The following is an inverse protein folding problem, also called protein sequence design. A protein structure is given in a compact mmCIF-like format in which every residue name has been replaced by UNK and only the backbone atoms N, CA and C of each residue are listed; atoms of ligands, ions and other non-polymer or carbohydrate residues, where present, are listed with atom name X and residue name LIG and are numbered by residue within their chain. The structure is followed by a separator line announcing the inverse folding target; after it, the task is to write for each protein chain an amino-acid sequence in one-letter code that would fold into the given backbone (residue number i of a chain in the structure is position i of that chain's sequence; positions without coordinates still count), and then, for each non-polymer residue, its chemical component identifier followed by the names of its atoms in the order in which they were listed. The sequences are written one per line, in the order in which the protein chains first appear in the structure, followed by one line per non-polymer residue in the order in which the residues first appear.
data_IF_225113898025
#
_entry.id   IF_225113898025
#
_cell.length_a   1.000
_cell.length_b   1.000
_cell.length_c   1.000
_cell.angle_alpha   90.00
_cell.angle_beta   90.00
_cell.angle_gamma   90.00
#
_symmetry.space_group_name_H-M   'P 1'
#
loop_
_entity.id
_entity.type
_entity.pdbx_description
1 polymer ?
#
# COMPACT_ATOMS: atom_id res chain seq x y z
N UNK A 1 -38.63 -24.60 -35.83
CA UNK A 1 -38.22 -25.69 -36.49
C UNK A 1 -37.25 -24.56 -38.03
N UNK A 2 -36.05 -25.06 -37.52
CA UNK A 2 -35.04 -25.33 -35.77
C UNK A 2 -33.85 -24.95 -36.23
N UNK A 3 -33.58 -24.40 -35.12
CA UNK A 3 -34.11 -24.13 -34.02
C UNK A 3 -32.77 -23.89 -32.40
N UNK A 4 -33.06 -24.50 -31.59
CA UNK A 4 -31.69 -23.59 -30.15
C UNK A 4 -29.97 -24.43 -30.50
N UNK A 5 -29.13 -23.19 -30.05
CA UNK A 5 -28.61 -23.84 -28.59
C UNK A 5 -26.89 -23.18 -29.06
N UNK A 6 -26.58 -22.53 -27.53
CA UNK A 6 -24.99 -22.54 -26.78
C UNK A 6 -23.94 -22.20 -27.54
N UNK A 7 -23.22 -21.08 -27.66
CA UNK A 7 -21.77 -20.94 -27.14
C UNK A 7 -21.53 -20.02 -25.74
N UNK A 8 -22.38 -20.35 -24.81
CA UNK A 8 -22.16 -20.04 -23.54
C UNK A 8 -20.64 -20.26 -22.97
N UNK A 9 -19.68 -20.66 -23.65
CA UNK A 9 -18.14 -20.82 -23.18
C UNK A 9 -16.74 -19.97 -23.27
N UNK A 10 -17.26 -18.61 -24.03
CA UNK A 10 -16.08 -17.81 -23.63
C UNK A 10 -15.82 -17.17 -22.41
N UNK A 11 -17.01 -16.85 -22.00
CA UNK A 11 -17.48 -15.98 -20.83
C UNK A 11 -16.59 -15.88 -19.51
N UNK A 12 -15.43 -16.84 -18.91
CA UNK A 12 -15.07 -17.32 -17.93
C UNK A 12 -13.39 -17.35 -17.89
N UNK A 13 -12.90 -16.57 -19.12
CA UNK A 13 -11.31 -16.61 -18.74
C UNK A 13 -11.29 -15.17 -18.47
N UNK A 14 -11.85 -14.50 -19.35
CA UNK A 14 -11.83 -13.23 -19.37
C UNK A 14 -11.92 -11.98 -18.01
N UNK A 15 -12.99 -12.90 -17.09
CA UNK A 15 -13.63 -12.51 -15.77
C UNK A 15 -12.31 -12.32 -14.58
N UNK A 16 -11.32 -12.62 -14.54
CA UNK A 16 -9.97 -12.46 -14.36
C UNK A 16 -8.70 -11.72 -14.19
N UNK A 17 -9.26 -10.93 -15.39
CA UNK A 17 -8.21 -9.63 -15.85
C UNK A 17 -8.67 -8.58 -15.41
N UNK A 18 -9.90 -8.29 -15.38
CA UNK A 18 -10.49 -6.96 -14.56
C UNK A 18 -10.24 -7.05 -12.79
N UNK A 19 -9.61 -8.03 -12.45
CA UNK A 19 -9.17 -7.64 -10.80
C UNK A 19 -8.23 -6.50 -10.73
N UNK A 20 -9.04 -5.06 -10.88
CA UNK A 20 -8.33 -3.90 -10.47
C UNK A 20 -7.37 -3.03 -11.40
N UNK A 21 -8.25 -2.19 -12.84
CA UNK A 21 -7.61 -1.76 -13.24
C UNK A 21 -6.66 -0.65 -12.09
N UNK A 22 -5.34 -0.12 -12.93
CA UNK A 22 -4.62 0.44 -12.13
C UNK A 22 -5.04 1.38 -10.88
N UNK A 23 -4.85 1.21 -9.51
CA UNK A 23 -4.73 2.47 -8.78
C UNK A 23 -3.34 2.95 -8.65
N UNK A 24 -2.71 3.94 -9.12
CA UNK A 24 -1.49 4.66 -8.61
C UNK A 24 -1.00 4.33 -6.96
N UNK A 25 -0.69 3.52 -6.96
CA UNK A 25 -0.08 3.52 -5.61
C UNK A 25 0.99 4.27 -5.59
N UNK A 26 0.81 5.79 -5.60
CA UNK A 26 1.88 6.77 -5.26
C UNK A 26 2.98 6.55 -4.14
N UNK A 27 2.27 6.34 -3.19
CA UNK A 27 3.17 4.87 -1.65
C UNK A 27 2.62 3.94 -1.54
N UNK A 28 3.91 2.92 -1.95
CA UNK A 28 3.64 1.56 -0.97
C UNK A 28 3.69 1.13 0.64
N UNK A 29 3.64 2.98 1.15
CA UNK A 29 3.87 2.34 2.63
C UNK A 29 2.31 3.16 3.20
N UNK A 30 2.25 2.81 4.06
CA UNK A 30 1.42 3.71 5.38
C UNK A 30 1.61 4.82 5.35
N UNK A 31 0.42 5.79 5.12
CA UNK A 31 0.22 6.85 5.56
C UNK A 31 0.55 7.54 6.82
N UNK A 32 0.80 7.05 7.75
CA UNK A 32 1.09 7.41 8.83
C UNK A 32 2.92 6.69 9.36
N UNK A 33 3.10 5.88 8.33
CA UNK A 33 4.87 6.16 8.54
C UNK A 33 5.55 7.49 8.54
N UNK A 34 7.03 7.59 9.64
CA UNK A 34 7.38 9.30 9.50
C UNK A 34 8.57 8.59 9.44
N UNK A 35 9.40 9.88 9.26
CA UNK A 35 10.93 9.30 9.64
C UNK A 35 11.43 11.21 9.58
N UNK A 36 12.91 11.20 9.78
CA UNK A 36 13.67 12.58 9.81
C UNK A 36 13.84 12.72 8.38
N UNK A 37 14.43 12.47 7.50
CA UNK A 37 14.53 11.88 6.18
C UNK A 37 13.16 12.21 5.43
N UNK A 38 11.96 11.69 5.99
CA UNK A 38 10.93 11.98 5.01
C UNK A 38 9.90 13.51 5.17
N UNK A 39 10.41 13.79 6.12
CA UNK A 39 10.34 15.37 5.82
C UNK A 39 10.98 16.23 4.87
N UNK A 40 12.41 16.23 4.59
CA UNK A 40 12.88 16.52 3.64
C UNK A 40 12.47 16.01 2.28
N UNK A 41 11.48 15.69 2.09
CA UNK A 41 11.00 14.61 0.99
C UNK A 41 9.98 15.99 0.12
N UNK A 42 9.94 16.40 -1.09
CA UNK A 42 8.59 16.97 -1.37
C UNK A 42 7.78 15.85 -1.98
N UNK A 43 6.99 15.23 -1.09
CA UNK A 43 5.63 14.72 -1.90
C UNK A 43 5.74 13.12 -0.86
N UNK A 44 4.74 12.40 -1.23
CA UNK A 44 5.14 10.97 -1.30
C UNK A 44 6.20 9.92 -1.33
N UNK A 45 6.72 9.49 0.05
CA UNK A 45 7.22 8.36 -0.78
C UNK A 45 7.85 7.23 -1.40
N UNK A 46 7.75 7.02 -2.26
CA UNK A 46 7.86 5.86 -3.51
C UNK A 46 8.74 4.99 -3.00
N UNK A 47 9.98 4.76 -2.44
CA UNK A 47 10.62 3.85 -1.75
C UNK A 47 11.15 3.90 -1.01
N UNK A 48 12.42 3.24 -0.08
CA UNK A 48 12.06 3.19 1.66
C UNK A 48 13.50 3.83 1.74
N UNK A 49 13.97 4.20 0.72
CA UNK A 49 15.53 5.37 0.70
C UNK A 49 14.78 6.54 1.10
N UNK A 50 13.76 7.00 0.63
CA UNK A 50 13.03 8.56 1.67
C UNK A 50 13.24 8.94 2.84
N UNK A 51 12.48 7.35 3.43
CA UNK A 51 12.96 7.29 4.80
C UNK A 51 14.01 6.88 5.28
N UNK A 52 14.69 6.29 4.94
CA UNK A 52 16.10 5.35 5.43
C UNK A 52 17.31 6.62 5.35
N UNK A 53 17.64 7.16 6.52
CA UNK A 53 19.21 7.74 6.78
C UNK A 53 20.38 6.43 7.58
N UNK A 54 21.18 7.14 8.10
CA UNK A 54 22.15 6.44 8.31
C UNK A 54 21.51 5.87 10.13
N UNK A 55 20.66 6.77 10.76
CA UNK A 55 20.04 5.96 11.90
C UNK A 55 18.98 5.43 11.65
N UNK A 56 18.39 4.93 10.60
CA UNK A 56 17.34 3.73 10.62
C UNK A 56 15.80 4.40 10.88
N UNK A 57 16.01 5.74 11.81
CA UNK A 57 15.25 5.77 12.82
C UNK A 57 13.67 6.64 12.21
N UNK A 58 12.47 5.41 12.16
CA UNK A 58 11.79 5.50 11.42
C UNK A 58 10.19 5.14 12.77
N UNK A 59 9.33 6.81 12.93
CA UNK A 59 7.98 6.69 14.06
C UNK A 59 6.57 6.17 13.28
N UNK A 60 5.55 5.95 14.01
CA UNK A 60 4.75 5.64 13.96
C UNK A 60 3.91 7.39 14.34
N UNK A 61 3.06 8.41 12.88
CA UNK A 61 2.04 9.58 13.44
C UNK A 61 1.09 9.19 14.94
N UNK A 62 0.33 8.06 14.37
CA UNK A 62 -1.07 7.91 15.27
C UNK A 62 -0.34 7.46 16.94
N UNK A 63 1.09 6.75 17.06
CA UNK A 63 1.52 6.46 18.50
C UNK A 63 2.56 7.70 18.81
N UNK A 64 3.28 8.05 17.64
CA UNK A 64 4.41 8.81 18.32
C UNK A 64 5.38 8.24 18.37
N UNK A 65 5.52 6.81 18.59
CA UNK A 65 6.58 6.05 18.82
C UNK A 65 7.08 5.41 17.61
N UNK A 66 8.00 4.66 17.82
CA UNK A 66 9.06 3.38 17.33
C UNK A 66 8.71 2.09 17.03
N UNK A 67 7.02 2.00 17.59
CA UNK A 67 5.89 0.86 17.27
C UNK A 67 4.79 1.41 16.64
N UNK A 68 4.14 0.35 15.67
CA UNK A 68 2.66 1.06 15.20
C UNK A 68 1.88 0.73 16.27
N UNK A 69 0.25 0.54 16.42
CA UNK A 69 -0.79 0.88 16.74
C UNK A 69 -1.26 -0.90 17.72
N UNK A 70 -0.73 -1.43 16.55
CA UNK A 70 -0.58 -3.07 16.58
C UNK A 70 0.65 -3.41 17.13
N UNK A 71 1.59 -2.09 17.93
CA UNK A 71 2.60 -3.19 18.47
C UNK A 71 3.67 -3.54 18.01
N UNK A 72 3.77 -3.67 16.72
CA UNK A 72 4.83 -4.02 15.53
C UNK A 72 5.80 -3.00 14.96
N UNK A 73 6.84 -2.82 15.24
CA UNK A 73 8.21 -1.83 14.75
C UNK A 73 7.43 -0.68 13.25
N UNK A 74 7.84 0.26 13.82
CA UNK A 74 7.32 1.37 12.38
C UNK A 74 8.67 1.35 11.75
N UNK A 75 8.73 0.71 10.49
CA UNK A 75 9.81 0.65 9.52
C UNK A 75 9.03 0.43 7.91
N UNK A 76 9.67 0.96 6.84
CA UNK A 76 8.93 1.03 5.75
C UNK A 76 8.94 -0.25 5.34
N UNK A 77 9.96 -1.76 5.57
CA UNK A 77 9.72 -3.30 5.14
C UNK A 77 8.63 -3.36 5.21
N UNK A 78 7.99 -2.67 7.02
CA UNK A 78 6.79 -3.43 7.82
C UNK A 78 5.48 -2.56 7.45
N UNK A 79 5.58 -1.03 7.27
CA UNK A 79 4.44 -0.20 7.33
C UNK A 79 4.22 -0.52 5.76
N UNK A 80 3.83 -1.78 5.39
CA UNK A 80 3.53 -1.63 3.90
C UNK A 80 1.31 -1.89 4.12
N UNK A 81 1.14 -1.88 3.09
CA UNK A 81 -0.39 -3.25 2.52
C UNK A 81 0.23 -4.68 3.54
N UNK A 82 -0.90 -4.76 4.22
CA UNK A 82 -1.11 -6.17 4.97
C UNK A 82 -1.04 -5.98 6.52
N UNK A 83 -0.39 -5.29 7.34
CA UNK A 83 -0.64 -4.57 8.49
C UNK A 83 -2.07 -4.68 8.95
N UNK A 84 -2.28 -5.14 10.22
CA UNK A 84 -3.72 -4.82 10.60
C UNK A 84 -4.35 -3.35 10.67
N UNK A 85 -2.99 -2.15 11.22
CA UNK A 85 -3.18 -0.93 10.93
C UNK A 85 -2.48 0.03 10.05
N UNK A 86 -2.59 -0.41 8.86
CA UNK A 86 -2.38 0.24 7.22
C UNK A 86 -3.42 0.95 7.00
N UNK A 87 -3.01 2.20 7.20
CA UNK A 87 -3.94 3.66 6.08
C UNK A 87 -2.61 3.87 4.92
N UNK A 88 -4.00 3.67 3.63
CA UNK A 88 -3.05 4.29 3.03
C UNK A 88 -2.68 5.81 2.24
N UNK A 89 -1.71 6.33 2.26
CA UNK A 89 -1.38 7.33 2.28
C UNK A 89 -2.24 8.46 1.77
N UNK A 90 -3.10 7.41 0.69
CA UNK A 90 -4.22 8.90 0.29
C UNK A 90 -5.75 8.83 0.38
N UNK A 91 -5.64 7.83 1.67
CA UNK A 91 -6.95 8.58 2.47
C UNK A 91 -7.09 8.69 3.44
N UNK A 92 -6.94 10.16 2.85
CA UNK A 92 -6.44 11.48 4.68
C UNK A 92 -7.73 11.64 5.20
#
# INVERSE_FOLDING_TARGET
MEDEKSYHSGQVAESLKEARAGVSLESPFCGSLRSKKFFMTNGLATNAGQYLDSTEHCWCRETQLVVGPDGARAHPSRCVPGRSCYGSALEG
#
